data_IF_172302465389
#
_entry.id   IF_172302465389
#
_cell.length_a   1.000
_cell.length_b   1.000
_cell.length_c   1.000
_cell.angle_alpha   90.00
_cell.angle_beta   90.00
_cell.angle_gamma   90.00
#
_symmetry.space_group_name_H-M   'P 1'
#
loop_
_entity.id
_entity.type
_entity.pdbx_description
1 polymer ?
#
# COMPACT_ATOMS: atom_id res chain seq x y z
N UNK A 1 -5.64 31.02 -57.74
CA UNK A 1 -5.67 29.57 -57.98
C UNK A 1 -4.53 29.17 -57.23
N UNK A 2 -5.28 28.26 -55.56
CA UNK A 2 -4.49 27.64 -54.95
C UNK A 2 -4.94 27.45 -53.74
N UNK A 3 -6.28 26.73 -53.46
CA UNK A 3 -6.73 25.80 -52.05
C UNK A 3 -6.05 25.99 -50.82
N UNK A 4 -7.44 27.10 -50.60
CA UNK A 4 -8.03 26.76 -49.09
C UNK A 4 -9.47 26.24 -48.91
N UNK A 5 -9.26 25.30 -49.38
CA UNK A 5 -10.83 24.72 -49.08
C UNK A 5 -10.95 24.21 -48.21
N UNK A 6 -12.18 24.73 -47.62
CA UNK A 6 -12.98 24.67 -46.28
C UNK A 6 -13.23 22.93 -45.74
N UNK A 7 -12.49 22.94 -44.94
CA UNK A 7 -12.83 21.53 -43.93
C UNK A 7 -13.78 21.65 -43.84
N UNK A 8 -14.70 20.70 -43.42
CA UNK A 8 -15.82 20.90 -42.89
C UNK A 8 -15.87 20.83 -41.67
N UNK A 9 -17.02 21.88 -40.66
CA UNK A 9 -16.80 22.04 -39.48
C UNK A 9 -17.42 20.92 -38.63
N UNK A 10 -17.46 19.84 -39.36
CA UNK A 10 -17.55 18.39 -38.97
C UNK A 10 -16.35 17.95 -38.09
N UNK A 11 -15.04 18.37 -38.69
CA UNK A 11 -13.30 17.51 -38.18
C UNK A 11 -13.06 18.76 -37.10
N UNK A 12 -13.32 20.48 -37.30
CA UNK A 12 -12.67 21.00 -36.26
C UNK A 12 -13.14 21.08 -34.88
N UNK A 13 -14.29 20.18 -34.45
CA UNK A 13 -14.63 20.01 -33.06
C UNK A 13 -13.72 19.51 -32.56
N UNK A 14 -13.44 18.03 -32.95
CA UNK A 14 -12.33 17.38 -32.68
C UNK A 14 -10.84 17.35 -32.44
N UNK A 15 -10.10 18.18 -33.25
CA UNK A 15 -8.73 18.64 -33.23
C UNK A 15 -8.70 19.93 -32.52
N UNK A 16 -9.58 20.42 -32.10
CA UNK A 16 -9.90 21.52 -31.36
C UNK A 16 -9.77 21.08 -29.79
N UNK A 17 -11.24 20.18 -29.44
CA UNK A 17 -10.81 19.39 -28.62
C UNK A 17 -9.37 18.57 -28.17
N UNK A 18 -8.91 18.14 -28.89
CA UNK A 18 -7.68 17.63 -28.90
C UNK A 18 -6.89 18.59 -28.48
N UNK A 19 -6.36 19.58 -29.06
CA UNK A 19 -5.67 20.42 -29.09
C UNK A 19 -5.68 21.10 -28.17
N UNK A 20 -6.98 21.51 -27.22
CA UNK A 20 -7.50 22.12 -25.93
C UNK A 20 -6.84 21.26 -24.72
N UNK A 21 -6.99 19.52 -25.37
CA UNK A 21 -6.84 18.71 -24.37
C UNK A 21 -5.49 18.49 -24.47
N UNK A 22 -4.39 18.62 -25.02
CA UNK A 22 -2.88 19.10 -25.13
C UNK A 22 -2.68 20.54 -24.47
N UNK A 23 -3.09 21.63 -24.90
CA UNK A 23 -2.81 22.53 -24.36
C UNK A 23 -3.14 22.59 -22.53
N UNK A 24 -4.11 22.29 -22.40
CA UNK A 24 -4.52 21.70 -20.51
C UNK A 24 -3.65 21.48 -20.08
N UNK A 25 -2.94 19.80 -20.50
CA UNK A 25 -1.82 19.05 -20.38
C UNK A 25 -0.37 19.56 -20.44
N UNK A 26 -0.72 20.45 -21.36
CA UNK A 26 1.59 21.27 -21.01
C UNK A 26 1.03 22.21 -20.37
N UNK A 27 -0.12 22.99 -19.61
CA UNK A 27 0.19 23.82 -18.46
C UNK A 27 -0.33 22.95 -17.57
N UNK A 28 -0.58 21.71 -17.26
CA UNK A 28 -1.00 21.12 -16.41
C UNK A 28 0.50 20.63 -15.97
N UNK A 29 1.43 20.33 -16.96
CA UNK A 29 3.12 20.04 -16.40
C UNK A 29 3.54 21.12 -15.80
N UNK A 30 3.40 22.24 -16.26
CA UNK A 30 3.53 23.95 -15.30
C UNK A 30 2.76 24.17 -14.10
N UNK A 31 2.23 23.31 -13.93
CA UNK A 31 1.33 23.34 -12.41
C UNK A 31 1.45 22.27 -11.38
N UNK A 32 2.72 21.65 -12.15
CA UNK A 32 3.12 20.33 -11.63
C UNK A 32 4.14 21.31 -10.04
N UNK A 33 3.57 20.60 -8.84
CA UNK A 33 4.56 20.69 -7.95
C UNK A 33 5.67 20.78 -7.65
N UNK A 34 7.17 21.64 -8.26
CA UNK A 34 8.26 21.29 -8.43
C UNK A 34 9.16 21.29 -7.41
N UNK A 35 10.00 20.24 -7.12
CA UNK A 35 10.78 20.05 -5.61
C UNK A 35 10.45 18.16 -5.31
N UNK A 36 11.44 18.38 -4.28
CA UNK A 36 11.53 16.92 -3.55
C UNK A 36 10.62 17.32 -2.46
N UNK A 37 10.11 18.07 -2.37
CA UNK A 37 9.03 18.51 -0.81
C UNK A 37 7.91 19.27 -1.09
N UNK A 38 6.80 18.86 -0.82
CA UNK A 38 5.70 19.08 -0.64
C UNK A 38 4.70 19.22 0.58
N UNK A 39 4.55 20.86 0.85
CA UNK A 39 3.40 21.22 1.73
C UNK A 39 2.05 21.32 1.33
N UNK A 40 1.20 20.70 1.94
CA UNK A 40 -0.27 20.60 1.42
C UNK A 40 -0.90 20.94 2.51
N UNK A 41 -2.12 21.89 1.89
CA UNK A 41 -3.39 22.34 3.61
C UNK A 41 -4.36 21.15 3.30
N UNK A 42 -4.26 20.45 2.73
CA UNK A 42 -5.29 19.54 2.70
C UNK A 42 -5.16 18.05 2.10
N UNK A 43 -6.19 17.23 2.01
CA UNK A 43 -5.49 15.72 1.48
C UNK A 43 -5.56 16.14 -0.33
N UNK A 44 -4.84 15.54 -1.06
CA UNK A 44 -4.88 15.83 -2.12
C UNK A 44 -5.52 15.15 -2.57
N UNK A 45 -6.92 15.85 -3.66
CA UNK A 45 -8.18 14.90 -4.21
C UNK A 45 -7.86 13.77 -5.19
N UNK A 46 -8.62 12.71 -5.55
CA UNK A 46 -7.77 11.63 -5.94
C UNK A 46 -8.07 11.52 -7.40
N UNK A 47 -9.30 12.24 -7.89
CA UNK A 47 -9.23 12.91 -8.80
C UNK A 47 -8.21 13.37 -9.82
N UNK A 48 -8.01 14.14 -9.17
CA UNK A 48 -6.37 15.35 -9.44
C UNK A 48 -5.03 14.20 -9.16
N UNK A 49 -4.89 12.99 -8.12
CA UNK A 49 -4.13 12.29 -7.98
C UNK A 49 -3.64 11.58 -9.38
N UNK A 50 -5.01 10.98 -10.15
CA UNK A 50 -4.76 9.81 -11.69
C UNK A 50 -4.95 11.24 -12.53
N UNK A 51 -4.99 12.34 -12.92
CA UNK A 51 -4.81 13.29 -13.46
C UNK A 51 -3.24 13.56 -13.85
N UNK A 52 -2.86 13.41 -13.01
CA UNK A 52 -1.25 14.03 -12.77
C UNK A 52 -0.64 12.39 -13.07
N UNK A 53 -1.01 10.99 -12.39
CA UNK A 53 -0.25 9.93 -13.20
C UNK A 53 -0.55 9.87 -14.47
N UNK A 54 -2.08 9.65 -15.21
CA UNK A 54 -1.50 9.38 -16.47
C UNK A 54 -1.02 10.43 -17.28
N UNK A 55 -1.09 11.78 -17.14
CA UNK A 55 0.30 12.89 -17.84
C UNK A 55 1.85 12.36 -17.18
N UNK A 56 2.20 11.65 -16.38
CA UNK A 56 3.28 11.30 -16.58
C UNK A 56 3.98 9.85 -16.68
N UNK A 57 2.59 8.50 -17.37
CA UNK A 57 2.44 7.91 -18.18
C UNK A 57 3.62 8.71 -19.44
N UNK A 58 3.22 9.46 -20.20
CA UNK A 58 4.59 10.45 -21.26
C UNK A 58 6.05 10.27 -20.80
N UNK A 59 6.22 10.06 -19.71
CA UNK A 59 7.85 10.02 -19.55
C UNK A 59 8.42 8.64 -20.18
N UNK A 60 9.00 8.91 -21.05
CA UNK A 60 10.08 7.56 -21.86
C UNK A 60 10.81 6.75 -20.88
N UNK A 61 10.62 5.75 -20.50
CA UNK A 61 11.61 5.10 -20.09
C UNK A 61 12.86 5.15 -19.76
N UNK A 62 13.87 5.32 -18.72
CA UNK A 62 15.18 5.90 -18.79
C UNK A 62 15.88 4.11 -19.40
N UNK A 63 16.70 4.26 -20.22
CA UNK A 63 17.58 3.02 -20.89
C UNK A 63 18.27 2.19 -20.03
N UNK A 64 18.25 3.19 -18.93
CA UNK A 64 19.32 2.64 -17.69
C UNK A 64 18.96 1.38 -17.05
N UNK A 65 19.90 0.34 -16.71
CA UNK A 65 19.96 -0.57 -15.93
C UNK A 65 19.90 -0.40 -14.50
N UNK A 66 19.10 -1.01 -13.87
CA UNK A 66 18.32 -0.49 -12.35
C UNK A 66 18.08 0.28 -12.08
N UNK A 67 17.32 0.67 -10.76
CA UNK A 67 16.82 1.68 -10.41
C UNK A 67 18.16 2.94 -10.18
N UNK A 68 17.89 3.93 -10.59
CA UNK A 68 18.77 5.37 -10.34
C UNK A 68 19.29 5.14 -8.94
N UNK A 69 20.17 5.98 -8.68
CA UNK A 69 19.99 6.20 -7.36
C UNK A 69 19.16 7.40 -7.26
N UNK A 70 18.56 7.09 -5.87
CA UNK A 70 17.76 8.18 -5.03
C UNK A 70 19.21 9.26 -4.26
N UNK A 71 19.51 10.65 -5.23
CA UNK A 71 20.38 11.25 -4.67
C UNK A 71 19.60 11.65 -3.14
N UNK A 72 18.38 12.26 -3.36
CA UNK A 72 17.63 13.07 -1.81
C UNK A 72 16.12 12.41 -2.13
N UNK A 73 16.17 12.66 -0.43
CA UNK A 73 14.47 12.18 0.09
C UNK A 73 13.49 12.62 -0.97
N UNK A 74 12.67 12.37 -0.87
CA UNK A 74 11.26 13.20 -1.44
C UNK A 74 10.55 12.81 -0.05
N UNK A 75 9.46 14.39 0.25
CA UNK A 75 8.91 14.44 1.37
C UNK A 75 7.58 14.92 0.79
N UNK A 76 6.16 14.87 1.29
CA UNK A 76 5.02 15.41 1.60
C UNK A 76 4.64 15.60 2.40
N UNK A 77 3.81 16.87 3.33
CA UNK A 77 3.20 17.19 4.57
C UNK A 77 2.26 17.61 4.17
N UNK A 78 1.34 17.73 5.26
CA UNK A 78 0.17 18.09 5.45
C UNK A 78 0.53 19.22 6.89
N UNK A 79 0.09 20.73 6.43
CA UNK A 79 0.59 21.75 6.94
C UNK A 79 -0.30 21.77 8.33
N UNK A 80 -1.19 21.04 8.41
CA UNK A 80 -2.06 21.46 9.72
C UNK A 80 -2.61 19.95 9.83
N UNK A 81 -3.28 19.60 10.98
CA UNK A 81 -3.52 18.67 11.70
C UNK A 81 -4.93 18.49 11.18
N UNK A 82 -5.45 17.21 10.40
CA UNK A 82 -6.64 17.09 10.05
C UNK A 82 -7.50 15.98 10.75
N UNK A 83 -8.76 16.36 11.11
CA UNK A 83 -9.69 14.96 11.35
C UNK A 83 -9.82 13.78 10.36
N UNK A 84 -10.23 12.59 11.05
CA UNK A 84 -10.79 11.53 10.09
C UNK A 84 -12.01 12.46 9.71
N UNK A 85 -12.48 11.42 8.16
CA UNK A 85 -14.16 11.32 8.04
C UNK A 85 -14.71 10.31 8.95
N UNK A 86 -15.93 10.85 9.46
CA UNK A 86 -16.47 9.85 10.07
C UNK A 86 -17.19 8.84 9.04
N UNK A 87 -17.88 9.32 8.09
CA UNK A 87 -18.65 8.72 7.42
C UNK A 87 -17.26 7.62 6.06
N UNK A 88 -16.29 7.88 6.05
CA UNK A 88 -14.96 7.43 5.95
C UNK A 88 -14.76 6.02 6.43
N UNK A 89 -14.72 6.47 8.04
CA UNK A 89 -14.49 5.67 8.82
C UNK A 89 -15.31 4.47 9.09
N UNK A 90 -17.11 4.95 8.95
CA UNK A 90 -17.53 3.70 9.13
C UNK A 90 -17.66 2.56 7.72
N UNK A 91 -17.56 3.46 6.55
CA UNK A 91 -16.46 2.38 5.40
C UNK A 91 -15.61 1.98 5.05
N UNK A 92 -15.31 2.31 6.12
CA UNK A 92 -13.49 1.33 5.94
C UNK A 92 -14.00 0.15 7.62
N UNK A 93 -14.46 0.20 8.39
CA UNK A 93 -15.41 -0.76 9.22
C UNK A 93 -15.80 -1.24 8.61
N UNK A 94 -17.24 -1.18 7.69
CA UNK A 94 -17.72 -1.83 6.88
C UNK A 94 -17.14 -2.82 5.66
N UNK A 95 -15.94 -2.67 5.38
CA UNK A 95 -15.18 -2.74 4.14
C UNK A 95 -14.10 -4.17 4.54
N UNK A 96 -13.80 -3.74 6.10
CA UNK A 96 -12.68 -4.75 6.70
C UNK A 96 -13.39 -5.08 7.75
N UNK A 97 -14.86 -5.36 7.92
CA UNK A 97 -15.35 -5.92 8.79
C UNK A 97 -15.11 -6.22 10.28
N UNK A 98 -14.98 -4.83 10.47
CA UNK A 98 -15.11 -4.84 12.31
C UNK A 98 -16.63 -4.41 12.82
N UNK A 99 -17.16 -5.56 12.71
CA UNK A 99 -18.62 -5.76 13.54
C UNK A 99 -18.72 -5.33 14.59
N UNK A 100 -17.86 -5.61 15.45
CA UNK A 100 -18.20 -5.21 16.92
C UNK A 100 -17.47 -3.81 17.45
N UNK A 101 -17.71 -3.38 16.11
CA UNK A 101 -16.76 -1.22 16.73
C UNK A 101 -15.39 -1.69 16.99
N UNK A 102 -15.31 -0.06 17.38
CA UNK A 102 -14.12 0.36 17.89
C UNK A 102 -13.59 0.61 18.87
N UNK A 103 -15.05 0.97 19.79
CA UNK A 103 -14.76 2.02 20.95
C UNK A 103 -14.39 3.11 21.11
N UNK A 104 -14.53 4.01 20.16
CA UNK A 104 -14.23 5.24 19.83
C UNK A 104 -13.08 5.09 19.10
N UNK A 105 -12.34 4.46 18.92
CA UNK A 105 -10.72 4.64 18.51
C UNK A 105 -10.79 3.93 17.08
N UNK A 106 -9.31 4.32 16.17
CA UNK A 106 -9.35 3.86 15.05
C UNK A 106 -8.71 2.59 15.37
N UNK A 107 -8.94 2.02 13.94
CA UNK A 107 -7.68 0.51 13.82
C UNK A 107 -6.68 1.07 13.40
N UNK A 108 -5.52 -0.33 13.67
CA UNK A 108 -4.48 0.01 13.34
C UNK A 108 -4.39 0.61 12.26
N UNK A 109 -4.63 -0.41 11.21
CA UNK A 109 -4.26 0.21 9.59
C UNK A 109 -5.42 1.28 8.99
N UNK A 110 -6.25 2.12 10.37
CA UNK A 110 -6.97 2.74 9.37
C UNK A 110 -6.27 4.47 9.09
N UNK A 111 -4.74 4.84 9.62
CA UNK A 111 -4.11 5.79 9.58
C UNK A 111 -3.65 6.16 7.96
N UNK A 112 -3.06 4.86 7.77
CA UNK A 112 -2.57 4.49 6.39
C UNK A 112 -3.88 4.60 5.30
N UNK A 113 -5.14 4.30 5.12
CA UNK A 113 -6.18 4.52 4.33
C UNK A 113 -6.43 6.07 4.76
N UNK A 114 -6.47 6.88 5.29
CA UNK A 114 -6.35 8.16 4.57
C UNK A 114 -5.04 8.45 4.25
N UNK A 115 -3.62 8.15 4.90
CA UNK A 115 -2.99 8.74 4.29
C UNK A 115 -2.20 8.37 3.19
N UNK A 116 -2.77 7.43 2.21
CA UNK A 116 -1.72 6.96 1.05
C UNK A 116 -2.07 7.98 -0.03
N UNK A 117 -2.97 8.61 0.46
CA UNK A 117 -3.23 10.06 -0.89
C UNK A 117 -2.04 10.91 -0.73
N UNK A 118 -0.76 10.85 0.16
CA UNK A 118 0.05 11.15 0.25
C UNK A 118 1.74 10.54 -0.26
N UNK A 119 1.20 9.25 -0.25
CA UNK A 119 1.88 8.43 -0.26
C UNK A 119 1.80 8.35 -2.09
N UNK A 120 0.69 7.89 -2.76
CA UNK A 120 0.49 8.46 -4.06
C UNK A 120 1.05 10.25 -4.20
N UNK A 121 0.67 11.14 -3.96
CA UNK A 121 1.63 12.21 -4.28
C UNK A 121 3.04 12.24 -4.12
N UNK A 122 3.64 12.11 -3.24
CA UNK A 122 5.30 11.46 -3.30
C UNK A 122 5.75 11.35 -4.72
N UNK A 123 4.75 9.65 -5.12
CA UNK A 123 5.36 9.25 -6.34
C UNK A 123 4.67 9.72 -7.29
N UNK A 124 4.17 10.87 -7.15
CA UNK A 124 3.74 11.75 -8.52
C UNK A 124 4.71 12.91 -9.08
N UNK A 125 5.86 13.06 -7.84
CA UNK A 125 6.35 14.44 -7.90
C UNK A 125 7.78 14.08 -9.23
N UNK A 126 8.07 14.71 -9.74
CA UNK A 126 8.53 14.98 -10.76
C UNK A 126 10.37 14.01 -10.30
N UNK A 127 10.34 14.05 -9.00
CA UNK A 127 12.14 13.75 -8.44
C UNK A 127 11.70 11.83 -7.94
N UNK A 128 10.48 11.37 -8.05
CA UNK A 128 10.19 10.22 -8.17
C UNK A 128 10.45 9.83 -9.92
N UNK A 129 11.66 8.46 -9.78
CA UNK A 129 11.79 8.18 -11.43
C UNK A 129 11.07 7.56 -12.04
N UNK A 130 10.17 6.96 -11.65
CA UNK A 130 9.30 5.56 -12.05
C UNK A 130 7.59 5.62 -11.91
N UNK A 131 7.14 4.81 -13.00
CA UNK A 131 6.30 5.09 -13.10
C UNK A 131 5.32 3.93 -12.03
N UNK A 132 4.05 4.88 -11.60
CA UNK A 132 3.77 4.51 -10.31
C UNK A 132 2.13 3.15 -10.53
N UNK A 133 2.05 3.32 -11.46
CA UNK A 133 0.65 2.50 -12.21
C UNK A 133 1.35 1.14 -12.13
N UNK A 134 0.58 0.23 -11.88
CA UNK A 134 1.01 -1.33 -12.19
C UNK A 134 2.06 -1.83 -11.24
N UNK A 135 2.31 -0.67 -10.04
CA UNK A 135 3.11 -1.62 -8.75
C UNK A 135 2.19 -2.37 -7.56
N UNK A 136 2.79 -2.85 -7.01
CA UNK A 136 2.62 -3.84 -5.97
C UNK A 136 2.94 -3.38 -4.99
N UNK A 137 2.55 -4.10 -3.95
CA UNK A 137 3.04 -3.59 -2.07
C UNK A 137 3.72 -5.52 -2.09
N UNK A 138 4.85 -5.19 -1.58
CA UNK A 138 6.07 -5.95 -1.36
C UNK A 138 5.48 -6.25 0.43
N UNK A 139 5.57 -5.19 1.22
CA UNK A 139 5.19 -5.33 2.79
C UNK A 139 4.82 -4.35 3.55
N UNK A 140 4.10 -3.88 4.75
CA UNK A 140 3.76 -3.52 5.44
C UNK A 140 4.51 -3.20 7.07
N UNK A 141 4.78 -2.42 7.60
CA UNK A 141 4.67 -2.12 9.16
C UNK A 141 4.26 -1.52 9.49
N UNK A 142 3.96 -1.35 10.67
CA UNK A 142 3.18 -0.76 10.89
C UNK A 142 2.99 -0.58 12.75
N UNK A 143 3.97 0.93 13.46
CA UNK A 143 3.76 1.15 14.77
C UNK A 143 3.04 1.95 15.10
N UNK A 144 2.01 1.62 16.51
CA UNK A 144 1.16 2.85 16.79
C UNK A 144 2.11 2.79 18.55
N UNK A 145 2.17 3.97 18.96
CA UNK A 145 2.67 4.60 19.93
C UNK A 145 1.49 4.11 21.13
N UNK A 146 0.47 4.62 20.58
CA UNK A 146 -1.01 4.96 21.77
C UNK A 146 -2.04 4.27 20.60
N UNK A 147 -3.67 4.02 21.60
CA UNK A 147 -4.50 4.52 20.87
C UNK A 147 -4.83 5.62 20.36
N UNK A 148 -5.74 5.71 19.16
CA UNK A 148 -5.92 6.88 18.45
C UNK A 148 -7.35 6.79 18.61
N UNK A 149 -7.97 8.02 18.81
CA UNK A 149 -9.76 8.57 19.38
C UNK A 149 -9.92 8.69 17.69
N UNK A 150 -11.08 8.55 17.16
CA UNK A 150 -12.16 8.86 16.00
C UNK A 150 -12.21 10.83 15.79
N UNK A 151 -11.82 10.94 16.71
CA UNK A 151 -11.97 12.04 17.06
C UNK A 151 -11.14 13.38 16.87
N UNK A 152 -9.54 12.19 17.49
CA UNK A 152 -8.61 13.30 17.13
C UNK A 152 -8.09 13.90 15.76
N UNK A 153 -7.24 15.13 15.94
CA UNK A 153 -6.31 15.54 14.66
C UNK A 153 -5.22 15.06 15.05
N UNK A 154 -4.54 14.32 14.10
CA UNK A 154 -2.94 14.26 13.19
C UNK A 154 -2.95 14.96 12.01
N UNK A 155 -1.29 15.41 12.23
CA UNK A 155 -0.47 15.50 11.40
C UNK A 155 0.14 14.61 10.53
N UNK A 156 0.09 14.61 9.28
CA UNK A 156 0.85 13.27 8.64
C UNK A 156 1.71 14.21 7.62
N UNK A 157 2.87 13.22 7.60
CA UNK A 157 4.03 13.39 6.71
C UNK A 157 4.70 11.83 5.80
N UNK A 158 4.89 11.97 4.67
CA UNK A 158 5.49 11.07 3.90
C UNK A 158 6.43 10.90 3.78
N UNK A 159 7.50 10.39 3.63
CA UNK A 159 8.85 10.30 2.96
C UNK A 159 9.03 8.71 1.81
N UNK A 160 9.60 9.60 0.77
CA UNK A 160 9.81 7.78 0.29
C UNK A 160 11.48 7.84 0.24
N UNK A 161 12.13 6.86 0.71
CA UNK A 161 13.35 6.33 1.04
C UNK A 161 14.29 6.45 -0.04
N UNK A 162 15.06 7.20 -0.76
CA UNK A 162 15.97 7.77 -1.97
C UNK A 162 17.01 6.23 -2.13
N UNK A 163 16.92 5.03 -0.94
CA UNK A 163 17.92 4.12 -0.96
C UNK A 163 16.90 2.63 -2.02
N UNK A 164 16.54 3.02 -3.37
CA UNK A 164 15.94 2.11 -3.95
C UNK A 164 16.59 1.02 -3.87
N UNK A 165 15.98 -0.32 -4.10
CA UNK A 165 16.93 -1.68 -4.18
C UNK A 165 16.14 -2.27 -5.10
N UNK A 166 17.12 -3.11 -6.11
CA UNK A 166 16.61 -4.06 -7.37
C UNK A 166 16.83 -5.33 -6.57
N UNK A 167 15.46 -5.94 -7.16
CA UNK A 167 15.11 -7.34 -6.76
C UNK A 167 15.91 -8.23 -7.50
N UNK A 168 16.36 -9.28 -7.75
CA UNK A 168 16.97 -10.72 -8.55
C UNK A 168 16.24 -10.38 -9.76
N UNK A 169 14.48 -10.18 -9.61
CA UNK A 169 13.88 -10.79 -11.07
C UNK A 169 13.69 -9.01 -11.43
N UNK A 170 14.62 -7.94 -11.17
CA UNK A 170 14.87 -6.73 -12.13
C UNK A 170 14.17 -5.74 -11.51
N UNK A 171 12.92 -6.00 -10.54
CA UNK A 171 11.84 -5.73 -10.02
C UNK A 171 12.87 -4.04 -8.83
N UNK A 172 12.18 -3.12 -8.81
CA UNK A 172 13.01 -2.01 -7.96
C UNK A 172 11.71 -1.98 -6.64
N UNK A 173 12.18 -2.13 -5.82
CA UNK A 173 11.53 -1.79 -4.57
C UNK A 173 12.02 -0.33 -3.63
N UNK A 174 10.86 0.20 -3.28
CA UNK A 174 11.08 1.50 -2.86
C UNK A 174 10.18 1.65 -1.31
N UNK A 175 10.70 1.58 -0.46
CA UNK A 175 10.22 1.89 1.11
C UNK A 175 9.79 3.44 1.30
N UNK A 176 8.26 3.88 1.39
CA UNK A 176 7.53 4.60 1.79
C UNK A 176 7.41 5.03 2.86
N UNK A 177 7.55 5.67 3.84
CA UNK A 177 7.27 6.38 5.67
C UNK A 177 6.31 7.34 5.53
N UNK A 178 4.96 7.31 6.41
CA UNK A 178 4.11 7.60 7.01
C UNK A 178 4.11 8.01 8.07
N UNK A 179 4.26 9.07 9.09
CA UNK A 179 4.18 9.18 10.05
C UNK A 179 2.60 10.44 10.60
N UNK A 180 2.29 10.62 11.30
CA UNK A 180 0.97 10.48 12.12
C UNK A 180 1.54 11.07 13.41
N UNK A 181 1.20 12.31 13.54
CA UNK A 181 1.71 12.95 14.68
C UNK A 181 0.10 14.18 15.37
N UNK A 182 0.25 13.93 16.81
CA UNK A 182 -0.93 14.74 17.57
C UNK A 182 -0.18 16.05 17.59
N UNK A 183 -0.46 16.94 17.36
CA UNK A 183 -0.11 18.22 17.24
C UNK A 183 -0.75 18.71 18.65
N UNK A 184 -0.27 19.21 19.89
CA UNK A 184 -0.47 20.00 21.18
C UNK A 184 -0.97 21.38 20.02
N UNK A 185 -1.73 21.87 21.34
CA UNK A 185 -2.33 22.95 21.06
C UNK A 185 -1.01 24.35 20.90
N UNK A 186 -0.92 24.81 19.64
CA UNK A 186 0.20 26.04 19.25
C UNK A 186 1.48 25.47 18.45
N UNK A 187 1.05 24.31 17.69
CA UNK A 187 2.12 23.48 17.23
C UNK A 187 1.77 24.08 15.67
N UNK A 188 3.07 25.07 14.84
CA UNK A 188 2.73 25.84 13.97
C UNK A 188 3.59 24.06 12.99
N UNK A 189 3.04 24.88 11.86
CA UNK A 189 3.50 24.16 10.36
C UNK A 189 5.02 24.30 9.98
N UNK A 190 5.54 22.49 9.75
CA UNK A 190 6.81 22.67 9.91
C UNK A 190 6.97 23.60 8.29
N UNK A 191 8.65 24.74 8.22
CA UNK A 191 8.72 25.54 6.88
C UNK A 191 9.41 24.71 5.86
N UNK A 192 8.82 25.24 4.96
CA UNK A 192 8.73 24.57 3.34
C UNK A 192 10.18 24.49 3.58
N UNK A 193 10.56 23.35 3.09
CA UNK A 193 12.16 23.10 2.89
C UNK A 193 12.88 22.85 3.90
N UNK A 194 12.74 22.59 5.33
CA UNK A 194 12.81 21.77 6.11
C UNK A 194 12.94 20.52 5.86
N UNK A 195 14.27 20.10 5.83
CA UNK A 195 14.34 18.49 5.89
C UNK A 195 14.14 18.62 7.38
N UNK A 196 13.22 17.98 7.65
CA UNK A 196 12.93 17.35 9.01
C UNK A 196 14.09 15.91 9.00
N UNK A 197 14.84 16.08 9.90
CA UNK A 197 15.33 14.40 10.34
C UNK A 197 14.16 13.63 11.04
N UNK A 198 14.63 12.40 10.17
CA UNK A 198 13.78 11.47 10.43
C UNK A 198 13.29 11.20 12.22
N UNK A 199 12.36 11.44 12.85
CA UNK A 199 11.84 11.50 14.16
C UNK A 199 12.19 13.31 14.55
N UNK A 200 12.71 14.06 13.92
CA UNK A 200 12.43 15.66 14.65
C UNK A 200 10.94 16.15 14.44
N UNK A 201 10.36 15.65 15.27
CA UNK A 201 8.86 16.79 15.64
C UNK A 201 9.59 17.78 15.50
N UNK A 202 8.48 18.74 15.05
CA UNK A 202 8.42 20.25 15.40
C UNK A 202 8.05 20.59 16.63
N UNK A 203 8.88 21.39 17.63
CA UNK A 203 8.36 21.47 18.83
C UNK A 203 7.06 21.40 19.01
N UNK A 204 6.28 21.42 20.20
CA UNK A 204 5.35 20.64 20.13
C UNK A 204 4.21 19.70 19.70
N UNK A 205 4.50 18.60 18.43
CA UNK A 205 3.96 17.44 17.74
C UNK A 205 4.34 15.58 18.57
N UNK A 206 3.90 15.08 18.91
CA UNK A 206 4.47 13.56 19.06
C UNK A 206 3.89 12.69 18.09
N UNK A 207 5.20 11.66 17.65
CA UNK A 207 4.95 10.44 16.90
C UNK A 207 3.29 9.61 17.78
N UNK A 208 2.58 9.50 17.27
CA UNK A 208 1.51 8.36 17.46
C UNK A 208 1.28 7.15 16.63
N UNK A 209 1.93 7.53 15.17
CA UNK A 209 1.40 6.28 14.81
C UNK A 209 2.63 6.54 13.49
N UNK A 210 3.09 5.22 13.01
CA UNK A 210 3.97 5.03 11.44
C UNK A 210 3.76 4.44 11.09
N UNK A 211 3.99 3.98 9.90
CA UNK A 211 4.20 2.84 8.62
C UNK A 211 5.23 3.39 7.94
N UNK A 212 6.10 1.90 7.37
CA UNK A 212 6.67 2.01 6.31
C UNK A 212 6.23 1.25 5.56
N UNK A 213 5.91 1.17 4.20
CA UNK A 213 5.48 0.01 3.47
C UNK A 213 6.69 0.36 2.08
N UNK A 214 6.84 -1.37 1.83
CA UNK A 214 7.57 -0.93 0.81
C UNK A 214 6.55 -1.61 -1.07
N UNK A 215 6.91 -0.41 -1.88
CA UNK A 215 6.25 -0.30 -3.04
C UNK A 215 7.73 -1.16 -3.90
N UNK A 216 7.11 -2.07 -4.65
CA UNK A 216 7.34 -2.82 -5.75
C UNK A 216 6.99 -2.39 -7.42
N UNK A 217 7.78 -1.63 -7.84
CA UNK A 217 7.59 -0.94 -9.16
C UNK A 217 8.20 -2.29 -10.06
N UNK A 218 7.33 -3.28 -11.54
CA UNK A 218 7.48 -4.10 -11.79
C UNK A 218 8.12 -3.88 -13.12
N UNK A 219 9.09 -4.19 -13.35
CA UNK A 219 10.00 -4.38 -14.82
C UNK A 219 9.48 -4.69 -15.78
N UNK A 220 9.27 -3.75 -16.77
CA UNK A 220 8.38 -3.67 -17.94
C UNK A 220 8.60 -5.36 -18.92
N UNK A 221 9.99 -5.88 -18.56
CA UNK A 221 10.43 -7.42 -19.35
C UNK A 221 8.58 -8.02 -19.24
N UNK A 222 7.67 -8.06 -18.13
CA UNK A 222 6.72 -8.89 -17.89
C UNK A 222 5.32 -8.09 -19.35
N UNK A 223 5.56 -7.08 -19.61
CA UNK A 223 4.66 -6.60 -20.38
C UNK A 223 4.73 -6.82 -21.59
N UNK A 224 6.34 -7.21 -22.32
CA UNK A 224 6.45 -7.47 -23.35
C UNK A 224 6.56 -9.06 -23.88
N UNK A 225 5.91 -9.89 -23.69
CA UNK A 225 5.31 -11.28 -24.09
C UNK A 225 4.39 -10.83 -24.75
N UNK A 226 4.29 -11.78 -26.29
CA UNK A 226 3.63 -11.51 -27.34
C UNK A 226 2.29 -11.50 -27.29
N UNK A 227 1.31 -11.00 -27.85
CA UNK A 227 -0.20 -11.97 -28.11
C UNK A 227 0.03 -13.61 -28.42
N UNK A 228 -0.27 -14.40 -27.73
CA UNK A 228 -0.56 -15.96 -28.30
C UNK A 228 -0.96 -15.65 -29.59
N UNK A 229 -0.29 -16.36 -30.14
CA UNK A 229 -0.79 -16.85 -31.83
C UNK A 229 -1.70 -18.42 -31.48
N UNK A 230 -2.95 -18.33 -32.43
CA UNK A 230 -4.07 -19.62 -32.05
C UNK A 230 -3.28 -20.70 -31.50
N UNK A 231 -4.03 -21.34 -30.85
CA UNK A 231 -3.70 -22.88 -30.55
C UNK A 231 -2.97 -23.77 -31.23
N UNK A 232 -1.97 -24.19 -30.38
CA UNK A 232 -1.98 -25.69 -29.90
C UNK A 232 -1.70 -26.15 -29.39
N UNK A 233 -2.37 -27.74 -28.81
CA UNK A 233 -2.41 -28.52 -28.04
C UNK A 233 -0.73 -28.91 -27.55
N UNK A 234 -0.85 -28.82 -26.00
CA UNK A 234 0.62 -29.98 -25.43
C UNK A 234 0.84 -29.26 -24.11
N UNK A 235 0.13 -30.23 -23.38
CA UNK A 235 0.49 -30.21 -21.82
C UNK A 235 1.73 -30.00 -21.38
N UNK A 236 2.51 -28.86 -20.32
CA UNK A 236 3.68 -29.36 -19.95
C UNK A 236 3.71 -28.12 -18.61
N UNK A 237 4.12 -28.51 -17.56
CA UNK A 237 3.97 -28.37 -15.75
C UNK A 237 5.05 -26.95 -15.85
N UNK A 238 4.47 -26.26 -14.57
CA UNK A 238 4.95 -25.02 -13.70
C UNK A 238 6.61 -25.43 -13.53
N UNK A 239 7.36 -24.53 -13.60
CA UNK A 239 9.02 -25.10 -12.83
C UNK A 239 8.85 -24.54 -11.49
N UNK A 240 9.27 -25.56 -10.43
CA UNK A 240 9.48 -25.77 -9.30
C UNK A 240 10.78 -24.86 -8.87
N UNK A 241 10.65 -24.10 -7.96
CA UNK A 241 11.96 -23.57 -6.55
C UNK A 241 12.80 -24.85 -6.71
N UNK A 242 13.84 -24.06 -6.62
CA UNK A 242 15.44 -25.01 -5.40
C UNK A 242 14.81 -25.61 -4.61
N UNK A 243 15.63 -27.36 -4.78
CA UNK A 243 15.04 -27.34 -3.25
C UNK A 243 16.10 -27.63 -2.48
N UNK A 244 16.66 -27.13 -0.93
CA UNK A 244 17.88 -27.17 -0.36
C UNK A 244 17.49 -28.39 0.57
N UNK A 245 18.34 -29.19 0.09
CA UNK A 245 18.97 -30.35 1.51
C UNK A 245 20.07 -29.62 2.07
N UNK A 246 20.01 -30.06 3.54
CA UNK A 246 19.65 -30.91 4.69
C UNK A 246 20.26 -30.29 6.15
N UNK A 247 20.02 -30.69 7.59
CA UNK A 247 20.67 -30.40 8.43
C UNK A 247 19.65 -31.14 9.23
N UNK A 248 20.30 -31.76 10.66
CA UNK A 248 19.52 -32.88 11.14
C UNK A 248 18.71 -32.90 12.23
N UNK A 249 18.17 -33.65 12.95
CA UNK A 249 17.43 -33.59 13.91
C UNK A 249 17.43 -33.78 15.12
N UNK A 250 16.83 -32.66 16.07
CA UNK A 250 16.72 -32.89 16.86
C UNK A 250 15.42 -32.97 17.81
N UNK A 251 15.46 -34.20 18.70
CA UNK A 251 13.80 -34.40 19.18
C UNK A 251 13.18 -33.61 19.68
N UNK A 252 12.15 -32.87 19.48
CA UNK A 252 11.12 -32.48 20.73
C UNK A 252 9.65 -32.05 20.23
N UNK A 253 9.11 -32.62 21.06
CA UNK A 253 7.53 -32.30 21.50
C UNK A 253 6.88 -32.01 20.47
N UNK A 254 6.04 -32.68 19.55
CA UNK A 254 4.98 -32.15 18.35
C UNK A 254 4.42 -31.25 18.72
N UNK A 255 4.55 -29.77 18.49
CA UNK A 255 3.34 -28.81 18.26
C UNK A 255 2.99 -29.38 17.32
N UNK A 256 1.40 -28.93 16.97
CA UNK A 256 0.74 -29.41 15.65
C UNK A 256 0.84 -27.95 14.99
N UNK A 257 1.70 -28.13 13.72
CA UNK A 257 2.45 -27.24 12.71
C UNK A 257 0.97 -26.78 11.66
N UNK A 258 -0.53 -27.04 12.16
CA UNK A 258 -1.10 -26.82 11.21
C UNK A 258 -2.15 -25.37 11.47
N UNK A 259 -2.40 -24.62 10.78
CA UNK A 259 -2.62 -23.51 10.85
C UNK A 259 -4.06 -23.48 11.30
N UNK A 260 -4.47 -22.70 12.38
CA UNK A 260 -5.67 -22.46 12.59
C UNK A 260 -6.64 -21.39 12.01
N UNK A 261 -7.42 -21.93 11.50
CA UNK A 261 -8.45 -20.42 11.02
C UNK A 261 -9.15 -20.07 11.78
N UNK A 262 -9.52 -18.74 12.22
CA UNK A 262 -9.90 -17.81 12.72
C UNK A 262 -11.45 -17.37 11.87
N UNK A 263 -11.02 -17.20 10.26
CA UNK A 263 -11.77 -16.10 9.67
C UNK A 263 -12.15 -16.56 8.56
N UNK A 264 -12.77 -16.99 7.59
CA UNK A 264 -12.76 -16.85 6.13
C UNK A 264 -13.87 -15.94 5.43
N UNK A 265 -13.06 -15.29 4.15
CA UNK A 265 -13.38 -13.94 3.83
C UNK A 265 -13.70 -14.81 2.58
N UNK A 266 -14.86 -13.80 1.82
CA UNK A 266 -15.62 -13.70 0.23
C UNK A 266 -15.49 -12.81 0.05
N UNK A 267 -14.38 -12.02 -1.02
CA UNK A 267 -14.14 -11.43 -1.82
C UNK A 267 -14.85 -11.35 -3.24
N UNK A 268 -15.62 -9.91 -3.54
CA UNK A 268 -16.22 -10.18 -4.29
C UNK A 268 -15.62 -9.24 -5.50
N UNK A 269 -15.72 -9.63 -6.74
CA UNK A 269 -15.19 -8.78 -8.17
C UNK A 269 -14.92 -7.36 -8.20
N UNK A 270 -15.47 -6.74 -7.08
CA UNK A 270 -15.88 -5.24 -7.21
C UNK A 270 -14.74 -4.61 -5.89
N UNK A 271 -14.54 -5.69 -4.99
CA UNK A 271 -13.31 -5.28 -3.81
C UNK A 271 -12.52 -4.74 -3.73
N UNK A 272 -11.57 -4.39 -5.15
CA UNK A 272 -10.93 -3.42 -5.41
C UNK A 272 -11.18 -2.23 -5.41
N UNK A 273 -12.49 -1.95 -6.38
CA UNK A 273 -13.01 -0.95 -6.99
C UNK A 273 -13.80 -0.15 -5.16
N UNK A 274 -14.29 -1.32 -4.64
CA UNK A 274 -14.69 -0.66 -3.25
C UNK A 274 -14.11 0.27 -2.03
N UNK A 275 -12.37 -0.74 -2.33
CA UNK A 275 -11.30 0.06 -1.28
C UNK A 275 -10.55 0.81 -1.96
N UNK A 276 -10.79 1.03 -3.35
CA UNK A 276 -9.70 1.91 -3.65
C UNK A 276 -10.38 3.23 -3.86
N UNK A 277 -11.86 3.20 -3.86
CA UNK A 277 -12.69 4.23 -3.87
C UNK A 277 -12.67 5.18 -2.69
N UNK A 278 -12.45 4.47 -1.47
CA UNK A 278 -11.92 4.48 -0.21
C UNK A 278 -10.60 5.25 0.16
N UNK A 279 -9.25 4.44 -0.36
CA UNK A 279 -7.92 4.71 -0.03
C UNK A 279 -7.85 5.42 -0.74
N UNK A 280 -8.20 6.28 -1.79
CA UNK A 280 -7.55 6.62 -3.23
C UNK A 280 -6.47 6.04 -4.19
N UNK A 281 -6.64 4.61 -3.96
CA UNK A 281 -5.78 4.05 -4.92
C UNK A 281 -6.79 2.99 -5.82
N UNK A 282 -6.73 3.78 -6.87
CA UNK A 282 -7.15 3.40 -8.14
C UNK A 282 -6.43 2.91 -9.35
N UNK A 283 -5.80 2.37 -8.47
CA UNK A 283 -4.43 1.83 -9.27
C UNK A 283 -5.17 0.52 -10.74
N UNK A 284 -4.67 0.81 -12.29
CA UNK A 284 -5.81 -0.10 -12.56
C UNK A 284 -5.56 -1.85 -12.49
N UNK A 285 -4.71 -2.09 -11.79
CA UNK A 285 -4.16 -3.31 -11.26
C UNK A 285 -5.84 -3.87 -10.68
N UNK A 286 -6.51 -2.95 -10.21
CA UNK A 286 -7.55 -3.20 -9.01
C UNK A 286 -8.63 -2.74 -9.38
N UNK A 287 -8.85 -2.57 -10.90
CA UNK A 287 -10.20 -1.93 -11.22
C UNK A 287 -11.03 -3.02 -12.00
N UNK A 288 -10.44 -2.93 -13.05
CA UNK A 288 -11.46 -4.15 -14.01
C UNK A 288 -10.32 -5.28 -14.76
N UNK A 289 -11.07 -6.21 -15.41
CA UNK A 289 -9.89 -7.54 -16.05
C UNK A 289 -9.26 -6.60 -17.20
N UNK A 290 -9.51 -5.57 -18.12
CA UNK A 290 -9.51 -5.11 -19.33
C UNK A 290 -7.65 -4.10 -18.43
N UNK A 291 -8.04 -3.44 -17.40
CA UNK A 291 -7.12 -2.80 -16.68
C UNK A 291 -5.94 -3.64 -16.33
N UNK A 292 -6.04 -4.06 -15.40
CA UNK A 292 -5.30 -5.06 -14.58
C UNK A 292 -4.23 -5.58 -15.80
N UNK A 293 -5.26 -6.08 -17.11
CA UNK A 293 -4.35 -7.07 -18.02
C UNK A 293 -3.43 -6.36 -18.89
N UNK A 294 -3.28 -4.97 -18.73
CA UNK A 294 -2.15 -4.31 -19.30
C UNK A 294 -0.90 -3.87 -18.16
N UNK A 295 -1.02 -4.52 -16.91
CA UNK A 295 0.60 -5.17 -16.33
C UNK A 295 0.24 -6.69 -16.02
N UNK A 296 -0.06 -7.09 -16.59
CA UNK A 296 0.05 -8.78 -16.65
C UNK A 296 -1.26 -9.40 -15.36
N UNK A 297 -2.09 -8.73 -15.26
CA UNK A 297 -2.88 -9.71 -14.14
C UNK A 297 -4.23 -10.19 -15.12
N UNK A 298 -4.39 -11.54 -14.76
CA UNK A 298 -5.88 -12.57 -15.59
C UNK A 298 -6.50 -11.67 -15.24
N UNK A 299 -7.21 -11.34 -13.87
CA UNK A 299 -8.41 -10.44 -13.20
C UNK A 299 -7.75 -9.25 -12.29
N UNK A 300 -7.98 -8.61 -12.06
CA UNK A 300 -8.44 -7.45 -10.44
C UNK A 300 -7.48 -7.97 -9.40
N UNK A 301 -6.61 -7.58 -9.50
CA UNK A 301 -6.45 -8.08 -7.45
C UNK A 301 -6.96 -7.21 -6.72
N UNK A 302 -7.16 -7.65 -5.48
CA UNK A 302 -7.04 -7.21 -3.99
C UNK A 302 -6.12 -6.64 -3.66
N UNK A 303 -6.40 -4.99 -2.94
CA UNK A 303 -5.37 -4.48 -2.38
C UNK A 303 -4.69 -4.98 -1.39
N UNK A 304 -3.39 -5.06 -1.48
CA UNK A 304 -2.57 -5.43 -0.07
C UNK A 304 -3.02 -5.06 1.35
N UNK A 305 -3.38 -3.74 1.32
CA UNK A 305 -3.64 -3.04 2.80
C UNK A 305 -4.91 -2.93 2.98
N UNK A 306 -5.90 -3.34 1.87
CA UNK A 306 -7.18 -4.04 2.54
C UNK A 306 -7.09 -5.16 3.15
N UNK A 307 -6.67 -6.19 2.74
CA UNK A 307 -6.49 -7.61 3.09
C UNK A 307 -5.48 -7.25 4.39
N UNK A 308 -4.52 -6.33 4.93
CA UNK A 308 -4.16 -6.49 6.37
C UNK A 308 -5.13 -5.54 6.98
N UNK A 309 -5.97 -4.72 6.73
CA UNK A 309 -7.02 -4.07 7.11
C UNK A 309 -8.11 -5.32 7.90
N UNK A 310 -8.17 -6.30 6.91
CA UNK A 310 -9.59 -6.96 7.06
C UNK A 310 -8.67 -8.16 8.41
N UNK A 311 -7.53 -9.01 7.95
CA UNK A 311 -6.67 -9.68 8.81
C UNK A 311 -6.74 -8.98 10.36
N UNK A 312 -6.74 -7.65 10.70
CA UNK A 312 -6.68 -6.89 12.04
C UNK A 312 -8.15 -7.83 12.70
N UNK A 313 -9.22 -6.99 11.37
CA UNK A 313 -10.53 -7.41 11.94
C UNK A 313 -9.73 -8.39 12.30
N UNK A 314 -10.44 -9.44 12.06
CA UNK A 314 -10.23 -11.40 12.02
C UNK A 314 -9.48 -11.74 13.25
N UNK A 315 -8.04 -11.32 13.58
CA UNK A 315 -7.76 -10.92 14.89
C UNK A 315 -8.07 -11.09 16.14
N UNK A 316 -8.81 -9.28 15.76
CA UNK A 316 -9.65 -8.81 16.87
C UNK A 316 -10.70 -9.88 17.52
N UNK A 317 -11.44 -9.93 16.19
CA UNK A 317 -12.69 -11.16 16.44
C UNK A 317 -12.59 -12.49 17.25
N UNK A 318 -11.34 -12.83 16.80
CA UNK A 318 -10.62 -14.11 17.63
C UNK A 318 -10.22 -13.81 19.11
N UNK A 319 -10.33 -12.60 19.76
CA UNK A 319 -10.06 -11.95 21.09
C UNK A 319 -8.54 -11.46 21.00
N UNK A 320 -8.36 -11.27 20.32
CA UNK A 320 -6.47 -10.06 19.91
C UNK A 320 -6.93 -8.92 20.10
N UNK A 321 -6.46 -8.53 21.63
CA UNK A 321 -6.97 -7.11 22.14
C UNK A 321 -5.82 -6.27 22.31
N UNK A 322 -5.26 -5.53 21.06
CA UNK A 322 -4.09 -4.69 21.35
C UNK A 322 -3.76 -3.48 22.37
N UNK A 323 -3.07 -4.18 22.79
CA UNK A 323 -2.37 -2.96 23.63
C UNK A 323 -0.92 -2.43 23.13
N UNK A 324 -0.73 -0.64 23.70
CA UNK A 324 0.09 0.14 23.12
C UNK A 324 1.40 0.33 23.83
N UNK A 325 2.62 0.51 23.09
CA UNK A 325 2.96 0.63 21.98
C UNK A 325 2.50 -0.88 20.89
N UNK A 326 2.81 -0.99 20.33
CA UNK A 326 2.71 -2.19 19.21
C UNK A 326 2.99 -2.13 17.55
N UNK A 327 3.60 -3.26 17.49
CA UNK A 327 3.91 -3.49 15.70
C UNK A 327 3.31 -4.09 15.45
N UNK A 328 2.63 -4.02 14.06
CA UNK A 328 2.25 -4.92 13.03
C UNK A 328 2.99 -4.85 12.17
N UNK A 329 3.67 -6.29 11.19
CA UNK A 329 4.07 -6.84 10.45
C UNK A 329 2.86 -7.47 9.26
N UNK A 330 3.15 -7.20 8.07
CA UNK A 330 2.26 -7.85 6.96
C UNK A 330 3.71 -7.91 5.70
N UNK A 331 3.47 -9.40 5.19
CA UNK A 331 4.58 -9.43 4.18
C UNK A 331 3.73 -10.18 3.06
N UNK A 332 3.96 -9.61 2.00
CA UNK A 332 2.65 -10.29 1.15
C UNK A 332 3.71 -10.69 -0.07
N UNK A 333 2.60 -12.22 -0.03
CA UNK A 333 3.47 -13.42 -0.42
C UNK A 333 3.49 -13.06 -2.26
N UNK A 334 1.97 -12.77 -2.41
CA UNK A 334 1.04 -13.18 -3.82
C UNK A 334 -0.09 -12.45 -4.31
N UNK A 335 -0.30 -11.83 -5.27
CA UNK A 335 -1.22 -11.18 -5.85
C UNK A 335 -3.12 -12.03 -5.60
N UNK A 336 -3.74 -11.45 -4.73
CA UNK A 336 -5.28 -12.20 -4.40
C UNK A 336 -6.15 -11.63 -5.74
N UNK A 337 -5.94 -12.81 -6.91
CA UNK A 337 -7.09 -12.35 -7.84
C UNK A 337 -8.60 -12.63 -7.32
N UNK A 338 -9.30 -11.57 -7.74
CA UNK A 338 -10.69 -11.37 -7.32
C UNK A 338 -11.58 -12.02 -8.78
N UNK A 339 -12.51 -12.96 -8.39
CA UNK A 339 -13.44 -12.71 -6.96
C UNK A 339 -12.31 -14.09 -6.31
N UNK A 340 -12.09 -13.77 -4.69
CA UNK A 340 -11.51 -15.05 -4.06
C UNK A 340 -12.40 -15.37 -2.86
N UNK A 341 -12.06 -16.47 -2.30
CA UNK A 341 -11.84 -17.32 -0.92
C UNK A 341 -10.52 -17.29 -0.06
N UNK A 342 -10.54 -16.60 0.60
CA UNK A 342 -9.40 -16.61 1.67
C UNK A 342 -9.43 -17.09 2.91
N UNK A 343 -8.84 -17.29 3.64
CA UNK A 343 -8.55 -17.55 5.21
C UNK A 343 -7.52 -17.31 6.01
N UNK A 344 -8.41 -16.08 6.97
CA UNK A 344 -7.40 -15.82 8.10
C UNK A 344 -7.20 -16.66 8.68
N UNK A 345 -5.58 -17.13 9.93
CA UNK A 345 -5.34 -18.21 10.42
C UNK A 345 -4.12 -17.69 11.38
N UNK A 346 -4.11 -18.17 12.44
CA UNK A 346 -2.97 -18.60 13.31
C UNK A 346 -1.72 -19.42 12.74
N UNK A 347 -1.16 -18.79 13.08
CA UNK A 347 0.43 -20.18 12.71
C UNK A 347 1.16 -20.24 13.57
N UNK A 348 1.20 -21.43 13.61
CA UNK A 348 2.00 -22.63 14.86
C UNK A 348 2.71 -22.07 15.91
N UNK A 349 2.88 -21.86 16.93
CA UNK A 349 3.51 -21.41 17.85
C UNK A 349 2.94 -20.42 18.76
N UNK A 350 1.68 -19.30 18.62
CA UNK A 350 0.78 -18.24 18.52
C UNK A 350 0.01 -19.91 19.39
N UNK A 351 0.57 -20.35 20.39
CA UNK A 351 -0.35 -21.81 21.23
C UNK A 351 -1.92 -20.51 21.61
N UNK A 352 -2.73 -21.53 21.39
CA UNK A 352 -4.21 -21.76 21.81
C UNK A 352 -5.21 -20.01 21.91
N UNK A 353 -6.07 -20.31 20.61
CA UNK A 353 -7.30 -19.41 20.86
C UNK A 353 -6.77 -17.93 21.34
N UNK A 354 -8.03 -17.32 21.96
CA UNK A 354 -8.21 -16.28 22.44
C UNK A 354 -6.65 -15.91 23.52
N UNK A 355 -6.58 -16.77 24.16
CA UNK A 355 -5.55 -16.86 25.41
C UNK A 355 -3.81 -16.85 25.05
N UNK A 356 -3.94 -17.46 23.68
CA UNK A 356 -2.32 -17.76 23.36
C UNK A 356 -2.14 -16.59 22.68
N UNK A 357 -2.70 -15.82 22.43
CA UNK A 357 -2.60 -14.63 21.00
C UNK A 357 -1.93 -13.29 22.00
N UNK A 358 -2.60 -13.69 23.45
CA UNK A 358 -2.32 -12.45 24.28
C UNK A 358 -0.66 -13.08 25.24
N UNK A 359 -0.46 -13.84 25.52
CA UNK A 359 1.03 -14.56 25.47
C UNK A 359 1.49 -14.29 24.38
N UNK A 360 1.63 -14.64 23.10
CA UNK A 360 2.50 -14.35 21.99
C UNK A 360 2.66 -12.90 21.83
N UNK A 361 1.83 -11.78 21.91
CA UNK A 361 2.11 -10.53 22.00
C UNK A 361 3.30 -9.85 22.27
N UNK A 362 3.61 -10.27 23.87
CA UNK A 362 4.86 -10.23 24.46
C UNK A 362 5.65 -10.17 24.00
N UNK A 363 6.12 -11.51 23.32
CA UNK A 363 7.09 -11.88 22.28
C UNK A 363 7.70 -11.26 21.43
N UNK A 364 9.29 -11.24 20.96
CA UNK A 364 9.83 -10.01 20.16
C UNK A 364 9.08 -11.21 18.99
N UNK A 365 8.27 -12.00 18.84
CA UNK A 365 8.32 -12.82 17.34
C UNK A 365 6.66 -12.10 17.24
N UNK A 366 5.82 -12.36 18.21
CA UNK A 366 4.58 -11.45 17.97
C UNK A 366 4.23 -12.69 17.72
N UNK A 367 2.32 -12.48 18.17
CA UNK A 367 1.44 -13.56 17.45
C UNK A 367 1.73 -13.36 15.83
N UNK A 368 1.50 -14.70 15.67
CA UNK A 368 2.17 -14.71 14.32
C UNK A 368 0.66 -15.10 13.23
N UNK A 369 0.21 -14.65 12.20
CA UNK A 369 -0.82 -15.13 11.19
C UNK A 369 -0.80 -14.76 9.95
N UNK A 370 -1.63 -15.79 9.34
CA UNK A 370 -1.21 -15.81 7.82
C UNK A 370 -2.64 -15.13 6.92
N UNK A 371 -3.06 -15.18 6.07
CA UNK A 371 -3.99 -15.26 4.83
C UNK A 371 -3.71 -16.15 3.95
N UNK A 372 -4.48 -17.32 3.69
CA UNK A 372 -4.55 -18.36 3.09
C UNK A 372 -5.13 -18.45 1.98
N UNK A 373 -5.04 -19.07 0.75
CA UNK A 373 -6.03 -19.33 -0.45
C UNK A 373 -7.12 -20.29 0.35
N UNK A 374 -8.17 -20.88 -0.51
CA UNK A 374 -9.21 -21.19 -0.16
C UNK A 374 -8.85 -23.29 0.45
N UNK A 375 -7.84 -23.35 -0.50
CA UNK A 375 -7.31 -24.99 0.01
C UNK A 375 -6.46 -24.77 1.02
N UNK A 376 -5.97 -23.30 1.53
CA UNK A 376 -5.11 -23.64 2.60
C UNK A 376 -3.81 -24.06 2.21
N UNK A 377 -3.52 -24.01 0.76
CA UNK A 377 -2.17 -24.68 0.74
C UNK A 377 -1.16 -23.62 0.31
N UNK A 378 -1.53 -22.38 0.18
CA UNK A 378 -0.74 -21.15 -0.11
C UNK A 378 -1.23 -19.75 0.87
N UNK A 379 0.24 -19.25 1.55
CA UNK A 379 0.82 -17.92 2.13
C UNK A 379 -0.26 -16.81 1.13
N UNK A 380 -0.68 -16.16 1.29
CA UNK A 380 -1.28 -14.95 0.46
C UNK A 380 -0.69 -13.92 1.16
N UNK A 381 -0.48 -13.46 2.52
CA UNK A 381 0.05 -12.80 3.20
C UNK A 381 0.84 -13.15 4.46
N UNK A 382 1.85 -13.07 5.34
CA UNK A 382 1.70 -13.46 6.22
C UNK A 382 2.24 -12.39 7.44
N UNK A 383 2.08 -12.67 9.06
CA UNK A 383 2.17 -11.25 9.23
C UNK A 383 2.61 -11.84 10.78
N UNK A 384 2.67 -10.89 11.99
CA UNK A 384 2.58 -10.58 13.11
C UNK A 384 1.96 -9.42 13.88
N UNK A 385 1.74 -9.11 15.15
CA UNK A 385 1.29 -8.26 16.20
C UNK A 385 2.01 -8.62 17.29
N UNK A 386 2.81 -7.61 17.76
CA UNK A 386 3.69 -7.77 19.07
C UNK A 386 3.84 -6.62 19.47
N UNK A 387 3.72 -6.20 21.25
CA UNK A 387 4.16 -5.03 21.95
C UNK A 387 5.27 -5.01 22.68
N UNK A 388 6.07 -6.29 22.39
CA UNK A 388 7.46 -6.43 22.97
C UNK A 388 7.75 -4.85 22.61
N UNK A 389 8.86 -4.64 23.31
CA UNK A 389 9.31 -3.27 22.73
C UNK A 389 10.29 -3.61 21.68
N UNK A 390 11.28 -4.21 22.04
CA UNK A 390 12.06 -5.35 20.79
C UNK A 390 11.93 -5.12 19.35
N UNK A 391 10.09 -6.03 19.53
CA UNK A 391 9.24 -5.36 17.77
C UNK A 391 9.65 -4.18 17.80
N UNK A 392 8.56 -3.46 18.22
CA UNK A 392 8.40 -2.09 18.43
C UNK A 392 9.57 -1.31 17.82
N UNK A 393 10.88 -1.44 18.49
CA UNK A 393 12.18 -0.83 18.68
C UNK A 393 12.19 -0.72 17.21
N UNK A 394 12.46 -2.41 16.64
CA UNK A 394 12.94 -2.90 15.31
C UNK A 394 11.86 -2.62 14.14
N UNK A 395 10.50 -2.51 14.36
CA UNK A 395 9.57 -1.86 13.01
C UNK A 395 9.71 -0.60 13.22
N UNK A 396 9.91 0.46 13.93
CA UNK A 396 10.50 1.72 14.29
C UNK A 396 11.89 2.36 13.66
N UNK A 397 12.99 1.83 13.41
CA UNK A 397 14.23 1.77 13.38
C UNK A 397 14.05 1.06 11.57
N UNK A 398 13.16 0.75 10.77
CA UNK A 398 13.07 0.50 9.32
C UNK A 398 12.01 1.71 8.88
#
# INVERSE_FOLDING_TARGET
>A
MLLLQSLPLSTAAPVAALLLLVAASLAFLLLRPRGRSLVLSAWPAPAWLYIQALAAVTKRPSKQKGAPAGDKMIQVVLSRAVHFSAPRLRRYLSLADFTGGTAGDVPLMYPIVEAFRLVMQAMLLPAFPFNVLGSVLGGTRVVAMRRIGAEEKLQYSCRVDPAFRTTPKGHTEVDIAVEAHAVGPGAGAPAAGAEAAAGAAAGGSQLVWRSVTTVIILSQRRARREPPAAAAAGAEKAPAGPAAEGATAAEGESVSTKPTVIDTWQLGPDTGRRYGTLNGDLNPIHLYPATSALFGFKRPIAHALYLTGRAEASLRKAGLELRYPCALTAEFKRPTLLPATLHCAWLAGATGGAKGGAAALDSPTGARFAVLTSDLSKEVLVGSVSTAKAAVDKAMAA
#
